data_IF_038859731243
#
_entry.id   IF_038859731243
#
_cell.length_a   1.000
_cell.length_b   1.000
_cell.length_c   1.000
_cell.angle_alpha   90.00
_cell.angle_beta   90.00
_cell.angle_gamma   90.00
#
_symmetry.space_group_name_H-M   'P 1'
#
loop_
_entity.id
_entity.type
_entity.pdbx_description
1 polymer ?
#
# COMPACT_ATOMS: atom_id res chain seq x y z
N UNK A 1 1.79 -14.29 12.99
CA UNK A 1 2.48 -15.33 12.27
C UNK A 1 3.97 -15.17 11.79
N UNK A 2 4.18 -14.48 10.92
CA UNK A 2 5.37 -13.67 10.32
C UNK A 2 5.47 -12.81 11.92
N UNK A 3 5.82 -11.87 12.34
CA UNK A 3 5.57 -10.87 13.80
C UNK A 3 6.30 -11.97 14.26
N UNK A 4 5.19 -13.06 15.03
CA UNK A 4 5.20 -13.65 16.09
C UNK A 4 5.80 -14.78 16.08
N UNK A 5 6.90 -15.00 14.98
CA UNK A 5 7.94 -16.07 14.56
C UNK A 5 8.71 -16.36 15.50
N UNK A 6 8.88 -17.26 16.39
CA UNK A 6 10.06 -17.42 17.17
C UNK A 6 11.54 -17.18 16.70
N UNK A 7 11.62 -17.53 15.34
CA UNK A 7 12.72 -17.34 14.49
C UNK A 7 12.62 -16.11 13.11
N UNK A 8 14.01 -15.63 13.72
CA UNK A 8 14.18 -14.69 12.39
C UNK A 8 13.47 -14.74 10.71
N UNK A 9 13.05 -14.27 10.85
CA UNK A 9 11.93 -14.03 9.72
C UNK A 9 12.68 -13.34 8.49
N UNK A 10 13.03 -13.31 7.08
CA UNK A 10 13.03 -12.85 5.73
C UNK A 10 12.11 -12.93 5.16
N UNK A 11 12.05 -11.32 4.52
CA UNK A 11 11.23 -11.18 3.11
C UNK A 11 12.17 -10.77 1.95
N UNK A 12 12.45 -11.75 1.27
CA UNK A 12 13.18 -11.06 -0.08
C UNK A 12 12.65 -10.56 -1.19
N UNK A 13 12.77 -9.54 -1.97
CA UNK A 13 11.78 -8.89 -3.09
C UNK A 13 12.96 -8.29 -4.28
N UNK A 14 12.71 -9.22 -5.33
CA UNK A 14 13.64 -9.70 -6.56
C UNK A 14 13.15 -8.34 -7.20
N UNK A 15 11.87 -8.01 -7.52
CA UNK A 15 11.74 -6.75 -8.23
C UNK A 15 10.67 -5.58 -7.71
N UNK A 16 9.44 -6.07 -7.03
CA UNK A 16 8.01 -5.61 -6.73
C UNK A 16 7.18 -5.95 -5.41
N UNK A 17 7.80 -5.08 -4.58
CA UNK A 17 6.22 -5.83 -3.49
C UNK A 17 5.26 -4.64 -3.40
N UNK A 18 4.02 -4.18 -3.68
CA UNK A 18 3.41 -3.14 -2.77
C UNK A 18 2.31 -3.24 -1.73
N UNK A 19 1.45 -2.38 -1.45
CA UNK A 19 0.35 -2.80 -0.64
C UNK A 19 0.19 -4.03 0.46
N UNK A 20 -0.51 -5.16 0.28
CA UNK A 20 -0.37 -5.82 1.05
C UNK A 20 1.05 -6.91 1.17
N UNK A 21 1.82 -6.40 -0.23
CA UNK A 21 3.40 -7.07 0.30
C UNK A 21 4.34 -6.67 0.56
N UNK A 22 3.63 -4.95 0.46
CA UNK A 22 4.33 -4.08 1.73
C UNK A 22 4.78 -4.52 3.19
N UNK A 23 3.51 -4.76 3.48
CA UNK A 23 2.81 -5.04 4.71
C UNK A 23 3.25 -6.69 5.41
N UNK A 24 3.52 -6.98 4.52
CA UNK A 24 4.20 -8.90 4.59
C UNK A 24 5.84 -8.18 4.69
N UNK A 25 6.48 -7.48 4.26
CA UNK A 25 7.82 -6.93 4.11
C UNK A 25 8.14 -6.65 5.40
N UNK A 26 7.25 -5.61 5.92
CA UNK A 26 7.09 -4.74 7.18
C UNK A 26 7.24 -5.71 8.43
N UNK A 27 6.57 -6.75 8.53
CA UNK A 27 6.39 -7.84 9.29
C UNK A 27 7.64 -8.39 9.41
N UNK A 28 8.12 -8.49 8.84
CA UNK A 28 9.30 -9.57 8.90
C UNK A 28 11.00 -8.47 9.54
N UNK A 29 11.23 -9.60 10.56
CA UNK A 29 12.70 -9.02 10.98
C UNK A 29 13.73 -8.52 9.85
N UNK A 30 13.73 -8.74 8.75
CA UNK A 30 14.74 -8.44 7.62
C UNK A 30 14.16 -8.31 6.31
N UNK A 31 14.45 -7.57 5.44
CA UNK A 31 13.97 -6.94 4.08
C UNK A 31 15.14 -7.08 3.26
N UNK A 32 15.28 -8.23 2.37
CA UNK A 32 16.17 -8.13 1.46
C UNK A 32 15.85 -7.48 0.02
N UNK A 33 16.48 -6.37 -0.39
CA UNK A 33 15.78 -6.39 -1.82
C UNK A 33 16.52 -6.23 -2.90
N UNK A 34 16.23 -6.59 -3.97
CA UNK A 34 17.05 -5.82 -5.47
C UNK A 34 17.16 -4.27 -5.14
N UNK A 35 18.72 -4.00 -5.88
CA UNK A 35 18.96 -2.82 -6.02
C UNK A 35 18.01 -1.48 -6.81
N UNK A 36 17.72 -2.46 -7.49
CA UNK A 36 16.17 -2.09 -8.45
C UNK A 36 15.11 -2.10 -8.41
N UNK A 37 14.78 -2.90 -6.92
CA UNK A 37 13.56 -3.00 -6.19
C UNK A 37 12.73 -2.32 -5.86
N UNK A 38 11.74 -2.01 -5.63
CA UNK A 38 10.67 -1.15 -4.74
C UNK A 38 9.55 -1.83 -4.08
N UNK A 39 9.39 -0.99 -2.83
CA UNK A 39 8.26 -0.96 -1.89
C UNK A 39 6.97 -0.44 -2.27
N UNK A 40 5.91 -0.46 -2.06
CA UNK A 40 4.89 0.62 -1.88
C UNK A 40 4.31 1.50 -0.94
N UNK A 41 3.66 2.41 -0.95
CA UNK A 41 2.62 2.92 0.10
C UNK A 41 2.02 1.96 0.48
N UNK A 42 1.18 2.04 1.66
CA UNK A 42 -0.07 1.12 1.77
C UNK A 42 -1.36 2.23 2.68
N UNK A 43 -1.31 3.55 1.77
CA UNK A 43 -2.47 4.20 2.08
C UNK A 43 -3.56 3.39 1.94
N UNK A 44 -4.54 3.61 2.88
CA UNK A 44 -6.02 2.58 2.28
C UNK A 44 -6.80 3.44 1.04
N UNK A 45 -6.85 2.31 -0.08
CA UNK A 45 -8.01 2.78 -0.80
C UNK A 45 -9.60 2.45 -0.41
N UNK A 46 -11.19 3.12 -1.07
CA UNK A 46 -12.27 3.01 -0.79
C UNK A 46 -12.75 3.25 -2.07
N UNK A 47 -12.92 1.99 -2.51
CA UNK A 47 -13.57 2.31 -3.90
C UNK A 47 -12.46 2.42 -4.86
N UNK A 48 -12.56 2.88 -5.64
CA UNK A 48 -11.42 3.81 -6.84
C UNK A 48 -10.93 4.83 -6.21
N UNK A 49 -10.80 5.43 -5.06
CA UNK A 49 -10.13 6.82 -4.68
C UNK A 49 -9.61 6.60 -3.34
N UNK A 50 -8.63 6.95 -3.37
CA UNK A 50 -7.68 6.60 -2.02
C UNK A 50 -8.13 7.54 -0.72
N UNK A 51 -8.63 7.37 0.48
CA UNK A 51 -9.05 7.57 1.45
C UNK A 51 -8.54 9.17 1.83
N UNK A 52 -7.31 9.23 1.76
CA UNK A 52 -6.58 10.71 1.88
C UNK A 52 -7.47 11.41 0.71
N UNK A 53 -7.70 11.47 -0.39
CA UNK A 53 -8.56 12.61 -1.58
C UNK A 53 -9.55 12.74 -0.95
N UNK A 54 -10.34 11.72 -0.37
CA UNK A 54 -12.08 11.66 0.24
C UNK A 54 -11.35 13.00 1.54
N UNK A 55 -10.73 12.80 2.23
CA UNK A 55 -10.87 13.52 3.40
C UNK A 55 -10.26 14.88 2.76
N UNK A 56 -9.70 15.01 1.43
CA UNK A 56 -9.39 16.28 0.88
C UNK A 56 -10.70 17.19 0.59
N UNK A 57 -11.80 16.02 0.03
CA UNK A 57 -12.61 17.00 -1.06
C UNK A 57 -13.41 17.58 0.62
N UNK A 58 -13.78 16.74 1.57
CA UNK A 58 -14.15 17.71 2.60
C UNK A 58 -13.81 18.76 3.20
N UNK A 59 -12.87 18.36 3.38
CA UNK A 59 -12.09 20.18 3.93
C UNK A 59 -12.47 21.23 2.62
N UNK A 60 -12.01 21.08 1.62
CA UNK A 60 -12.51 21.96 0.32
C UNK A 60 -14.05 22.00 0.49
N UNK A 61 -15.23 21.29 0.67
CA UNK A 61 -16.49 21.43 0.59
C UNK A 61 -17.50 21.63 1.86
N UNK A 62 -16.73 20.87 2.71
CA UNK A 62 -17.45 20.71 3.89
C UNK A 62 -18.73 20.28 3.93
N UNK A 63 -19.47 20.47 4.84
CA UNK A 63 -20.85 19.43 4.46
C UNK A 63 -21.86 20.26 2.80
N UNK A 64 -21.28 20.87 2.15
CA UNK A 64 -21.93 20.83 1.06
C UNK A 64 -21.80 19.54 -0.02
N UNK A 65 -21.42 18.83 0.41
CA UNK A 65 -21.03 17.10 -0.38
C UNK A 65 -22.18 16.38 -0.10
N UNK A 66 -22.33 15.53 -0.89
CA UNK A 66 -23.93 14.39 -0.60
C UNK A 66 -23.37 13.75 0.27
N UNK A 67 -24.13 12.71 0.83
CA UNK A 67 -24.36 11.86 1.87
C UNK A 67 -23.89 11.01 2.20
N UNK A 68 -23.48 10.42 0.44
CA UNK A 68 -23.10 9.44 0.25
C UNK A 68 -21.47 9.33 0.29
N UNK A 69 -20.63 10.66 -0.04
CA UNK A 69 -19.51 11.49 0.24
C UNK A 69 -19.36 11.50 1.63
N UNK A 70 -20.08 12.00 2.39
CA UNK A 70 -19.66 12.30 3.98
C UNK A 70 -20.03 11.21 4.97
N UNK A 71 -20.56 9.85 4.50
CA UNK A 71 -20.56 8.45 5.18
C UNK A 71 -18.76 8.04 4.43
N UNK A 72 -18.97 8.19 3.27
CA UNK A 72 -16.62 8.25 3.10
C UNK A 72 -15.89 8.95 3.48
N UNK A 73 -16.35 9.84 4.28
CA UNK A 73 -15.37 10.84 4.95
C UNK A 73 -15.42 9.65 6.09
N UNK A 74 -16.46 9.12 6.84
CA UNK A 74 -16.13 9.17 8.15
C UNK A 74 -15.28 8.12 7.75
N UNK A 75 -15.58 6.88 7.20
CA UNK A 75 -15.00 5.70 6.60
C UNK A 75 -13.56 5.58 6.25
N UNK A 76 -13.40 6.89 5.35
CA UNK A 76 -11.59 7.42 5.27
C UNK A 76 -10.84 7.54 6.57
N UNK A 77 -11.50 8.35 7.65
CA UNK A 77 -10.67 8.63 8.70
C UNK A 77 -10.06 7.57 9.38
N UNK A 78 -11.16 6.48 9.46
CA UNK A 78 -11.11 4.98 10.54
C UNK A 78 -10.19 4.29 9.35
N UNK A 79 -10.45 4.12 8.38
CA UNK A 79 -9.63 3.57 7.50
C UNK A 79 -7.82 3.69 7.60
N UNK A 80 -7.64 5.12 7.50
CA UNK A 80 -6.01 6.14 7.52
C UNK A 80 -5.62 5.55 9.15
N UNK A 81 -6.62 5.39 10.19
CA UNK A 81 -6.13 5.64 11.19
C UNK A 81 -6.03 4.30 11.71
N UNK A 82 -6.85 3.23 11.50
CA UNK A 82 -6.42 1.73 11.01
C UNK A 82 -5.09 1.00 11.15
N UNK A 83 -4.77 1.58 10.00
CA UNK A 83 -3.61 1.50 8.84
C UNK A 83 -2.52 2.26 9.42
N UNK A 84 -2.50 3.19 9.76
CA UNK A 84 -1.23 3.74 10.78
C UNK A 84 -1.22 3.13 11.76
N UNK A 85 -2.21 2.85 12.88
CA UNK A 85 -2.11 1.79 13.72
C UNK A 85 -1.45 0.08 13.12
N UNK A 86 -2.18 0.08 12.63
CA UNK A 86 -1.51 -1.52 12.19
C UNK A 86 0.15 -1.26 11.78
N UNK A 87 0.63 -0.36 10.65
CA UNK A 87 1.79 -0.51 10.58
C UNK A 87 2.98 0.05 11.92
N UNK A 88 2.47 0.74 12.78
CA UNK A 88 2.96 0.84 14.01
C UNK A 88 2.92 -0.59 15.05
N UNK A 89 2.09 -0.78 14.82
CA UNK A 89 2.23 -2.26 15.77
C UNK A 89 2.99 -3.78 14.93
N UNK A 90 3.24 -3.36 13.43
CA UNK A 90 3.90 -4.37 12.58
C UNK A 90 5.77 -3.39 13.09
N UNK A 91 5.98 -2.26 13.07
CA UNK A 91 6.83 -1.56 13.47
C UNK A 91 7.69 -1.39 14.72
N UNK A 92 6.94 -1.18 15.82
CA UNK A 92 7.33 -0.41 17.00
C UNK A 92 8.92 -1.41 17.54
N UNK A 93 8.02 -3.24 17.58
CA UNK A 93 9.47 -3.68 17.95
C UNK A 93 10.82 -3.83 17.67
N UNK A 94 10.57 -3.07 16.14
CA UNK A 94 12.17 -3.23 15.30
C UNK A 94 12.62 -1.89 16.09
N UNK A 95 11.57 -0.33 15.51
CA UNK A 95 12.07 0.51 15.68
C UNK A 95 12.07 1.26 16.82
N UNK A 96 11.69 0.85 17.75
CA UNK A 96 10.91 1.85 18.94
C UNK A 96 9.47 2.26 18.33
N UNK A 97 9.34 3.19 19.65
CA UNK A 97 7.76 3.66 19.86
C UNK A 97 7.56 5.12 18.84
N UNK A 98 8.53 5.95 18.94
CA UNK A 98 8.82 6.90 17.63
C UNK A 98 9.42 7.02 16.42
N UNK A 99 10.27 6.00 16.04
CA UNK A 99 10.37 6.03 14.60
C UNK A 99 9.30 5.44 14.38
N UNK A 100 8.93 3.70 14.68
CA UNK A 100 7.52 3.30 14.10
C UNK A 100 6.14 4.26 14.09
N UNK A 101 6.04 4.91 15.14
CA UNK A 101 4.88 5.76 14.57
C UNK A 101 5.28 6.54 13.29
N UNK A 102 6.34 7.54 13.15
CA UNK A 102 6.57 8.43 11.93
C UNK A 102 6.82 7.64 10.78
N UNK A 103 7.00 6.59 10.49
CA UNK A 103 7.44 5.47 9.40
C UNK A 103 6.08 5.05 9.05
N UNK A 104 4.93 4.83 10.21
CA UNK A 104 3.39 4.18 10.25
C UNK A 104 2.72 5.57 9.37
N UNK A 105 2.57 6.44 9.81
CA UNK A 105 2.29 7.97 9.19
C UNK A 105 2.74 8.72 8.21
N UNK A 106 3.85 7.79 7.62
CA UNK A 106 4.20 8.36 6.22
C UNK A 106 4.12 7.31 5.23
N UNK A 107 3.94 5.99 5.81
CA UNK A 107 3.41 5.45 4.57
C UNK A 107 2.02 5.24 4.37
N UNK A 108 1.08 5.47 5.46
CA UNK A 108 -0.58 5.40 5.32
C UNK A 108 -1.44 6.22 5.24
N UNK A 109 -0.45 8.56 5.12
CA UNK A 109 -1.41 9.19 5.21
C UNK A 109 -1.07 9.93 3.37
N UNK A 110 -1.10 8.91 3.12
CA UNK A 110 -1.28 9.53 1.09
C UNK A 110 -0.21 10.49 1.04
N UNK A 111 1.17 10.47 1.55
CA UNK A 111 2.32 11.23 0.92
C UNK A 111 2.36 10.78 -0.21
N UNK A 112 2.36 9.88 -1.00
CA UNK A 112 2.36 9.40 -2.56
C UNK A 112 0.92 8.92 -3.07
N UNK A 113 1.50 8.57 -4.02
CA UNK A 113 -0.26 8.10 -5.43
C UNK A 113 -0.04 6.23 -4.49
N UNK A 114 -0.61 5.46 -4.65
CA UNK A 114 -0.34 4.29 -3.98
C UNK A 114 0.20 3.41 -5.32
N UNK A 115 0.95 4.13 -6.45
CA UNK A 115 1.71 3.22 -7.28
C UNK A 115 3.02 4.05 -7.02
N UNK A 116 2.91 4.82 -6.50
CA UNK A 116 4.53 5.63 -6.36
C UNK A 116 5.65 4.61 -5.73
N UNK A 117 6.75 3.98 -6.82
CA UNK A 117 7.72 3.46 -6.34
C UNK A 117 8.78 3.78 -5.11
N UNK A 118 8.86 3.46 -4.00
CA UNK A 118 9.60 3.00 -3.00
C UNK A 118 11.19 2.71 -3.32
N UNK A 119 12.19 3.73 -3.74
CA UNK A 119 13.11 2.61 -3.89
C UNK A 119 13.84 2.46 -2.46
N UNK A 120 15.05 1.82 -2.54
CA UNK A 120 15.86 1.75 -1.46
C UNK A 120 16.51 2.70 -0.83
N UNK A 121 16.76 3.68 -1.74
CA UNK A 121 17.63 4.88 -1.26
C UNK A 121 16.30 5.57 -0.50
N UNK A 122 14.88 5.50 -0.93
CA UNK A 122 14.23 6.29 -0.43
C UNK A 122 13.45 5.88 0.93
N UNK A 123 13.24 4.40 1.43
CA UNK A 123 13.83 3.69 2.22
C UNK A 123 14.66 3.92 3.21
N UNK A 124 15.49 3.97 2.69
CA UNK A 124 16.79 4.39 3.70
C UNK A 124 16.49 5.81 4.28
N UNK A 125 15.57 7.20 3.35
CA UNK A 125 15.59 8.03 3.66
C UNK A 125 14.66 7.87 4.73
N UNK A 126 13.64 7.12 4.96
CA UNK A 126 12.22 7.33 5.53
C UNK A 126 11.92 6.70 6.94
N UNK A 127 14.10 5.74 7.12
CA UNK A 127 14.03 5.05 8.06
C UNK A 127 13.88 3.54 8.22
N UNK A 128 13.17 3.28 7.06
CA UNK A 128 13.20 1.71 6.46
C UNK A 128 15.25 1.29 6.72
N UNK A 129 15.07 0.08 7.12
CA UNK A 129 16.46 -1.06 7.05
C UNK A 129 16.36 -1.81 6.06
N UNK A 130 16.65 -2.14 4.63
CA UNK A 130 16.59 -3.07 4.00
C UNK A 130 18.28 -3.34 3.48
N UNK A 131 18.36 -4.54 3.18
CA UNK A 131 19.61 -5.59 2.60
C UNK A 131 19.49 -5.29 1.13
N UNK A 132 20.64 -5.08 0.36
CA UNK A 132 20.86 -5.42 -1.00
C UNK A 132 21.53 -6.61 -1.57
N UNK A 133 21.40 -7.81 -0.61
CA UNK A 133 22.25 -8.71 -0.95
C UNK A 133 21.47 -9.95 -0.86
N UNK A 134 20.58 -10.05 -2.20
CA UNK A 134 19.23 -10.74 -2.71
C UNK A 134 20.23 -11.69 -3.53
N UNK A 135 20.10 -13.05 -2.37
CA UNK A 135 21.24 -14.77 -2.70
C UNK A 135 21.04 -14.67 -4.76
N UNK A 136 21.84 -15.31 -4.79
CA UNK A 136 22.18 -15.20 -6.86
C UNK A 136 20.48 -16.66 -6.78
N UNK A 137 20.27 -17.41 -6.12
CA UNK A 137 19.24 -18.38 -6.19
C UNK A 137 18.23 -18.24 -6.39
N UNK A 138 17.90 -16.92 -5.99
CA UNK A 138 16.62 -16.45 -5.94
C UNK A 138 16.39 -15.81 -7.14
N UNK A 139 16.93 -15.16 -8.33
CA UNK A 139 16.85 -14.98 -9.38
C UNK A 139 16.85 -16.37 -10.70
N UNK A 140 18.27 -17.35 -9.93
CA UNK A 140 17.83 -18.68 -10.82
C UNK A 140 16.74 -19.29 -10.56
N UNK A 141 16.04 -19.29 -9.83
CA UNK A 141 14.90 -19.74 -9.79
C UNK A 141 13.58 -18.76 -10.17
N UNK A 142 13.62 -17.30 -10.60
CA UNK A 142 13.09 -16.45 -11.40
C UNK A 142 13.05 -16.53 -12.57
N UNK A 143 14.46 -16.98 -12.99
CA UNK A 143 14.59 -17.19 -14.73
C UNK A 143 13.58 -18.63 -15.33
N UNK A 144 13.64 -19.50 -14.45
CA UNK A 144 12.36 -20.60 -14.63
C UNK A 144 11.18 -20.45 -14.99
N UNK A 145 10.89 -18.81 -14.31
CA UNK A 145 9.43 -18.78 -14.58
C UNK A 145 9.15 -17.39 -15.40
N UNK A 146 9.62 -16.89 -16.37
CA UNK A 146 9.56 -15.97 -17.25
C UNK A 146 8.41 -15.52 -17.05
N UNK A 147 8.07 -14.04 -17.19
CA UNK A 147 7.25 -13.03 -16.86
C UNK A 147 6.40 -13.38 -18.12
N UNK A 148 5.19 -13.72 -18.51
CA UNK A 148 4.40 -13.60 -19.74
C UNK A 148 4.58 -11.97 -20.00
N UNK A 149 5.22 -11.79 -21.22
CA UNK A 149 5.15 -10.56 -22.13
C UNK A 149 4.02 -9.77 -22.61
N UNK A 150 2.98 -9.68 -21.68
CA UNK A 150 2.05 -9.81 -22.49
C UNK A 150 1.20 -8.74 -20.85
N UNK A 151 0.35 -7.77 -21.22
CA UNK A 151 -0.69 -7.15 -20.44
C UNK A 151 -1.57 -7.82 -20.15
N UNK A 152 -1.83 -8.90 -19.88
CA UNK A 152 -3.37 -9.65 -19.47
C UNK A 152 -3.47 -8.97 -18.07
N UNK A 153 -4.36 -8.22 -17.98
CA UNK A 153 -4.93 -7.67 -16.35
C UNK A 153 -5.60 -8.83 -15.85
N UNK A 154 -4.46 -9.41 -14.46
CA UNK A 154 -4.78 -10.26 -13.77
C UNK A 154 -6.12 -9.99 -12.81
N UNK A 155 -6.71 -8.70 -12.83
CA UNK A 155 -8.39 -9.08 -12.89
C UNK A 155 -8.89 -8.25 -14.07
N UNK A 156 -10.13 -8.42 -14.52
CA UNK A 156 -11.30 -7.94 -15.79
C UNK A 156 -11.75 -7.04 -14.97
N UNK A 157 -11.37 -5.67 -14.46
CA UNK A 157 -12.57 -4.55 -14.14
C UNK A 157 -13.53 -4.14 -15.00
N UNK A 158 -14.32 -4.87 -14.82
CA UNK A 158 -15.79 -4.04 -15.60
C UNK A 158 -16.52 -2.81 -14.81
N UNK A 159 -15.84 -2.07 -15.70
CA UNK A 159 -16.31 -0.39 -14.63
C UNK A 159 -17.81 -0.31 -14.51
N UNK A 160 -18.25 -0.40 -13.54
CA UNK A 160 -19.77 -0.42 -12.75
C UNK A 160 -19.56 0.97 -12.90
N UNK A 161 -20.60 2.14 -13.85
CA UNK A 161 -21.62 2.26 -12.97
C UNK A 161 -22.55 1.68 -14.20
N UNK A 162 -23.89 1.40 -13.27
CA UNK A 162 -25.02 1.29 -13.76
C UNK A 162 -25.36 2.99 -14.17
N UNK A 163 -25.35 3.96 -15.32
CA UNK A 163 -26.55 4.51 -15.47
C UNK A 163 -27.55 4.16 -15.98
N UNK A 164 -28.57 3.89 -15.05
CA UNK A 164 -30.12 4.35 -15.27
C UNK A 164 -30.26 4.84 -16.75
N UNK A 165 -30.55 4.56 -17.57
CA UNK A 165 -30.58 5.07 -19.43
C UNK A 165 -32.35 6.01 -18.42
N UNK A 166 -31.91 7.33 -18.61
CA UNK A 166 -33.35 7.90 -18.19
C UNK A 166 -34.84 7.22 -19.57
N UNK A 167 -35.60 6.81 -18.43
CA UNK A 167 -36.83 7.27 -19.29
C UNK A 167 -36.74 8.16 -20.09
N UNK A 168 -36.77 7.88 -21.37
CA UNK A 168 -37.43 8.80 -22.80
C UNK A 168 -38.94 8.21 -22.78
N UNK A 169 -39.54 8.76 -21.69
CA UNK A 169 -41.06 8.61 -22.34
C UNK A 169 -41.40 9.89 -22.83
N UNK A 170 -41.40 9.42 -23.92
CA UNK A 170 -42.31 10.27 -25.36
C UNK A 170 -43.77 9.54 -24.92
N UNK A 171 -44.87 10.48 -24.51
CA UNK A 171 -46.10 10.37 -24.43
C UNK A 171 -46.51 12.08 -24.59
#
# INVERSE_FOLDING_TARGET
ALKEHPAETRVIIPHYAMSGGTLIALAADKIIMDKNAVLGPVDPQLGQYPAVSILEAYCMKGEKLNDETLILVDIARKAIKQMEEFVYNLLKDKYGEEKAKKIAKILSNGKWTHDYPLTVQKLKEIGIEVDTNVPKKVYELLDLYPQPRGAKPSVYYIPIPYKKEGNNEKD
#
